data_IF_656834968495
#
_entry.id   IF_656834968495
#
_cell.length_a   1.000
_cell.length_b   1.000
_cell.length_c   1.000
_cell.angle_alpha   90.00
_cell.angle_beta   90.00
_cell.angle_gamma   90.00
#
_symmetry.space_group_name_H-M   'P 1'
#
loop_
_entity.id
_entity.type
_entity.pdbx_description
1 polymer ?
#
# COMPACT_ATOMS: atom_id res chain seq x y z
N UNK A 1 -15.39 -39.92 -12.40
CA UNK A 1 -14.01 -40.56 -11.18
C UNK A 1 -14.31 -39.46 -10.20
N UNK A 2 -14.42 -39.75 -8.94
CA UNK A 2 -14.09 -39.27 -7.78
C UNK A 2 -12.83 -39.30 -7.66
N UNK A 3 -11.63 -38.06 -7.64
CA UNK A 3 -10.79 -37.48 -7.36
C UNK A 3 -10.27 -37.94 -6.23
N UNK A 4 -9.45 -39.01 -5.90
CA UNK A 4 -9.06 -39.13 -4.19
C UNK A 4 -8.32 -38.40 -3.84
N UNK A 5 -8.24 -37.22 -3.00
CA UNK A 5 -7.83 -36.79 -2.53
C UNK A 5 -6.62 -37.32 -1.49
N UNK A 6 -5.54 -37.35 -2.15
CA UNK A 6 -4.53 -38.00 -1.09
C UNK A 6 -4.23 -37.02 0.44
N UNK A 7 -4.59 -37.42 1.33
CA UNK A 7 -4.35 -36.81 2.77
C UNK A 7 -2.84 -36.67 3.23
N UNK A 8 -2.19 -35.35 3.09
CA UNK A 8 -0.88 -34.92 4.07
C UNK A 8 -1.19 -34.12 5.61
N UNK A 9 -0.54 -34.58 6.10
CA UNK A 9 -0.17 -34.06 7.63
C UNK A 9 0.74 -32.54 7.52
N UNK A 10 0.36 -31.46 7.61
CA UNK A 10 1.40 -30.31 7.99
C UNK A 10 1.02 -30.02 9.24
N UNK A 11 2.40 -30.04 10.15
CA UNK A 11 1.97 -29.52 11.66
C UNK A 11 2.11 -28.08 11.39
N UNK A 12 0.97 -27.37 12.33
CA UNK A 12 0.75 -25.78 12.31
C UNK A 12 0.58 -25.63 13.91
N UNK A 13 0.76 -24.42 14.60
CA UNK A 13 0.42 -23.91 15.89
C UNK A 13 -0.96 -24.29 15.86
N UNK A 14 -1.12 -24.53 17.24
CA UNK A 14 -2.45 -25.18 17.85
C UNK A 14 -3.64 -23.90 17.65
N UNK A 15 -3.13 -23.24 18.15
CA UNK A 15 -4.23 -21.67 18.53
C UNK A 15 -4.63 -21.43 17.08
N UNK A 16 -3.46 -21.18 15.92
CA UNK A 16 -3.90 -21.05 14.65
C UNK A 16 -4.88 -22.59 13.69
N UNK A 17 -4.68 -23.53 14.40
CA UNK A 17 -5.10 -24.53 13.58
C UNK A 17 -6.96 -24.44 14.35
N UNK A 18 -6.94 -23.64 15.75
CA UNK A 18 -8.46 -23.92 16.07
C UNK A 18 -9.26 -22.44 15.62
N UNK A 19 -8.32 -21.17 15.32
CA UNK A 19 -8.64 -20.42 14.53
C UNK A 19 -9.05 -20.47 13.48
N UNK A 20 -8.78 -21.41 12.34
CA UNK A 20 -9.03 -21.80 10.82
C UNK A 20 -10.35 -22.63 11.41
N UNK A 21 -9.96 -23.15 11.98
CA UNK A 21 -11.41 -24.73 12.40
C UNK A 21 -12.69 -23.61 12.69
N UNK A 22 -12.39 -22.74 13.58
CA UNK A 22 -13.71 -21.96 14.44
C UNK A 22 -14.47 -21.17 12.87
N UNK A 23 -13.27 -20.35 11.99
CA UNK A 23 -13.43 -19.19 11.27
C UNK A 23 -14.35 -20.26 9.93
N UNK A 24 -13.81 -21.27 9.91
CA UNK A 24 -14.51 -22.03 8.47
C UNK A 24 -15.40 -22.58 9.04
N UNK A 25 -15.94 -22.86 9.91
CA UNK A 25 -16.89 -23.44 10.37
C UNK A 25 -18.59 -22.39 9.90
N UNK A 26 -18.12 -21.38 10.80
CA UNK A 26 -18.58 -20.09 10.74
C UNK A 26 -19.00 -19.10 9.09
N UNK A 27 -18.10 -19.37 8.55
CA UNK A 27 -18.04 -19.06 6.85
C UNK A 27 -18.45 -20.70 6.23
N UNK A 28 -18.80 -21.29 6.37
CA UNK A 28 -20.07 -22.58 5.95
C UNK A 28 -18.36 -23.31 5.33
N UNK A 29 -17.72 -23.13 5.35
CA UNK A 29 -16.09 -23.99 4.77
C UNK A 29 -15.39 -25.31 5.13
N UNK A 30 -15.52 -26.29 4.43
CA UNK A 30 -14.04 -27.18 4.75
C UNK A 30 -13.37 -26.55 5.28
N UNK A 31 -13.02 -27.61 6.63
CA UNK A 31 -11.30 -26.72 7.12
C UNK A 31 -10.02 -27.55 6.12
N UNK A 32 -10.39 -28.84 5.83
CA UNK A 32 -9.07 -29.09 5.01
C UNK A 32 -9.20 -28.18 3.33
N UNK A 33 -10.69 -27.40 2.57
CA UNK A 33 -10.85 -27.25 2.12
C UNK A 33 -9.56 -25.43 2.04
N UNK A 34 -10.14 -25.24 3.31
CA UNK A 34 -9.53 -23.74 3.66
C UNK A 34 -8.30 -24.13 3.40
N UNK A 35 -7.53 -24.93 4.59
CA UNK A 35 -6.51 -24.89 4.63
C UNK A 35 -5.51 -25.11 3.17
N UNK A 36 -5.99 -25.93 2.41
CA UNK A 36 -5.92 -26.46 0.93
C UNK A 36 -5.53 -24.72 -0.16
N UNK A 37 -6.52 -23.97 0.04
CA UNK A 37 -6.50 -22.96 -0.89
C UNK A 37 -5.86 -21.77 0.56
N UNK A 38 -5.35 -21.85 1.05
CA UNK A 38 -4.68 -21.54 2.17
C UNK A 38 -3.05 -21.51 1.70
N UNK A 39 -2.95 -22.74 1.86
CA UNK A 39 -1.64 -23.10 1.39
C UNK A 39 -1.10 -22.51 -0.36
N UNK A 40 -1.90 -23.06 -1.36
CA UNK A 40 -1.83 -22.80 -2.66
C UNK A 40 -1.56 -20.88 -2.69
N UNK A 41 -2.12 -20.44 -2.05
CA UNK A 41 -2.28 -18.80 -1.89
C UNK A 41 -0.92 -17.98 -1.08
N UNK A 42 -0.42 -18.94 -0.05
CA UNK A 42 1.29 -18.66 -0.02
C UNK A 42 2.16 -19.11 -0.28
N UNK A 43 1.89 -20.51 -1.40
CA UNK A 43 2.93 -20.82 -2.42
C UNK A 43 2.74 -19.90 -3.74
N UNK A 44 1.66 -19.44 -3.66
CA UNK A 44 1.69 -18.12 -5.20
C UNK A 44 2.18 -16.86 -4.80
N UNK A 45 1.75 -16.33 -3.28
CA UNK A 45 2.64 -15.16 -2.98
C UNK A 45 3.91 -15.60 -2.67
N UNK A 46 4.89 -16.05 -2.32
CA UNK A 46 6.04 -17.18 -2.06
C UNK A 46 7.11 -17.09 -3.56
N UNK A 47 6.45 -17.44 -4.43
CA UNK A 47 6.86 -17.02 -5.78
C UNK A 47 6.80 -15.76 -6.32
N UNK A 48 6.42 -14.62 -5.70
CA UNK A 48 6.47 -13.64 -5.92
C UNK A 48 7.52 -12.45 -5.17
N UNK A 49 8.30 -13.43 -4.15
CA UNK A 49 8.80 -13.17 -3.07
C UNK A 49 8.45 -11.93 -1.87
N UNK A 50 7.03 -12.70 -1.99
CA UNK A 50 5.81 -12.34 -1.00
C UNK A 50 5.73 -13.56 0.32
N UNK A 51 6.29 -13.04 1.33
CA UNK A 51 5.70 -14.00 2.33
C UNK A 51 4.26 -13.58 3.19
N UNK A 52 3.89 -14.77 3.48
CA UNK A 52 2.22 -14.47 4.13
C UNK A 52 2.13 -13.64 5.09
N UNK A 53 3.35 -12.92 5.90
CA UNK A 53 3.26 -11.61 7.31
C UNK A 53 3.26 -10.37 6.22
N UNK A 54 4.21 -10.47 5.11
CA UNK A 54 4.21 -9.20 4.50
C UNK A 54 2.45 -9.35 3.69
N UNK A 55 2.40 -10.01 3.10
CA UNK A 55 0.82 -9.91 2.24
C UNK A 55 -0.70 -9.57 3.76
N UNK A 56 -0.33 -9.97 4.76
CA UNK A 56 -1.27 -9.38 6.12
C UNK A 56 -0.46 -8.18 6.09
N UNK A 57 0.22 -7.23 6.24
CA UNK A 57 0.73 -6.10 6.49
C UNK A 57 -0.33 -5.56 5.04
N UNK A 58 0.37 -5.95 3.88
CA UNK A 58 -0.76 -4.87 2.56
C UNK A 58 -1.93 -4.92 2.63
N UNK A 59 -2.42 -6.02 3.39
CA UNK A 59 -4.09 -6.31 3.01
C UNK A 59 -4.17 -5.14 4.14
N UNK A 60 -3.66 -4.71 5.60
CA UNK A 60 -4.15 -3.78 6.80
C UNK A 60 -3.81 -2.81 5.90
N UNK A 61 -3.20 -2.01 4.63
CA UNK A 61 -2.84 -0.86 4.45
C UNK A 61 -3.79 -1.03 3.42
N UNK A 62 -4.20 -1.88 2.95
CA UNK A 62 -5.18 -2.00 1.74
C UNK A 62 -6.46 -1.66 2.36
N UNK A 63 -6.95 -2.07 3.89
CA UNK A 63 -8.12 -1.85 4.18
C UNK A 63 -7.68 -0.41 4.63
N UNK A 64 -7.20 0.39 4.99
CA UNK A 64 -6.95 1.98 5.80
C UNK A 64 -7.06 2.77 3.82
N UNK A 65 -6.34 2.32 3.12
CA UNK A 65 -6.89 3.14 1.72
C UNK A 65 -8.11 3.22 1.28
N UNK A 66 -8.93 1.94 1.53
CA UNK A 66 -10.19 2.06 1.36
C UNK A 66 -11.32 2.47 2.05
N UNK A 67 -10.50 3.24 3.35
CA UNK A 67 -11.64 3.98 3.74
C UNK A 67 -11.62 5.07 3.16
N UNK A 68 -10.98 5.90 2.41
CA UNK A 68 -10.55 6.76 1.71
C UNK A 68 -11.55 7.23 0.55
N UNK A 69 -12.42 5.75 0.47
CA UNK A 69 -13.64 5.78 -0.99
C UNK A 69 -12.57 6.29 -2.26
N UNK A 70 -11.26 5.18 -2.16
CA UNK A 70 -10.39 5.22 -3.74
C UNK A 70 -10.79 4.12 -4.09
N UNK A 71 -10.91 4.52 -5.65
CA UNK A 71 -11.17 3.65 -6.65
C UNK A 71 -9.78 3.95 -7.34
N UNK A 72 -9.36 2.61 -8.14
CA UNK A 72 -8.18 2.42 -9.28
C UNK A 72 -8.49 3.13 -10.32
N UNK A 73 -8.39 4.04 -10.80
CA UNK A 73 -8.19 4.90 -12.13
C UNK A 73 -6.90 4.39 -13.07
N UNK A 74 -6.75 4.53 -14.26
CA UNK A 74 -5.83 4.73 -15.20
C UNK A 74 -4.85 6.11 -14.54
N UNK A 75 -3.37 5.55 -14.37
CA UNK A 75 -2.88 7.11 -14.05
C UNK A 75 -2.37 8.13 -15.59
N UNK A 76 -3.21 7.50 -16.55
CA UNK A 76 -2.88 8.48 -17.29
C UNK A 76 -4.49 9.37 -18.09
N UNK A 77 -5.38 8.80 -16.93
CA UNK A 77 -6.89 9.64 -17.18
C UNK A 77 -6.67 10.30 -16.42
N UNK A 78 -6.14 10.02 -15.01
CA UNK A 78 -6.10 11.70 -14.24
C UNK A 78 -4.88 12.57 -14.61
N UNK A 79 -4.06 12.40 -15.51
CA UNK A 79 -3.26 13.21 -15.56
C UNK A 79 -3.94 14.22 -16.64
N UNK A 80 -4.56 13.24 -17.97
CA UNK A 80 -5.70 13.78 -18.78
C UNK A 80 -6.77 14.64 -18.15
N UNK A 81 -7.26 14.80 -16.84
CA UNK A 81 -8.81 15.15 -15.91
C UNK A 81 -7.53 16.48 -15.31
N UNK A 82 -6.64 16.27 -14.63
CA UNK A 82 -5.48 17.32 -14.42
C UNK A 82 -5.41 18.04 -15.02
N UNK A 83 -5.20 17.67 -16.59
CA UNK A 83 -4.47 19.20 -17.60
C UNK A 83 -5.52 20.00 -18.16
N UNK A 84 -7.06 18.91 -18.29
CA UNK A 84 -8.03 19.91 -18.62
C UNK A 84 -8.41 20.41 -17.78
N UNK A 85 -8.50 20.36 -16.54
CA UNK A 85 -9.01 21.56 -15.84
C UNK A 85 -8.43 22.21 -14.45
N UNK A 86 -6.75 22.34 -14.92
CA UNK A 86 -5.84 22.84 -14.03
C UNK A 86 -5.74 22.53 -12.71
N UNK A 87 -6.50 20.86 -11.85
CA UNK A 87 -6.86 20.84 -10.57
C UNK A 87 -5.58 21.10 -9.73
N UNK A 88 -4.71 20.64 -10.20
CA UNK A 88 -3.37 20.90 -9.23
C UNK A 88 -3.17 22.36 -9.13
N UNK A 89 -3.35 23.64 -9.92
CA UNK A 89 -3.05 24.64 -9.70
C UNK A 89 -4.73 25.38 -8.86
N UNK A 90 -5.91 24.99 -9.26
CA UNK A 90 -6.63 24.68 -8.18
C UNK A 90 -6.95 24.81 -6.42
N UNK A 91 -7.23 26.17 -6.01
CA UNK A 91 -6.99 26.14 -4.58
C UNK A 91 -7.53 25.01 -3.39
N UNK A 92 -8.92 25.19 -3.97
CA UNK A 92 -9.71 24.24 -3.25
C UNK A 92 -9.37 23.02 -3.18
N UNK A 93 -9.04 22.42 -4.86
CA UNK A 93 -8.37 20.96 -4.98
C UNK A 93 -6.98 20.64 -3.87
N UNK A 94 -5.99 21.76 -4.00
CA UNK A 94 -4.83 22.03 -3.16
C UNK A 94 -5.21 21.46 -1.73
N UNK A 95 -6.16 22.22 -1.37
CA UNK A 95 -6.71 22.35 0.16
C UNK A 95 -7.09 21.04 0.60
N UNK A 96 -7.97 19.86 -0.32
CA UNK A 96 -8.31 18.73 -0.25
C UNK A 96 -7.72 18.01 0.01
N UNK A 97 -6.45 18.16 -0.95
CA UNK A 97 -5.61 16.90 -0.89
C UNK A 97 -4.91 17.02 0.48
N UNK A 98 -4.37 18.14 0.59
CA UNK A 98 -3.55 18.48 1.69
C UNK A 98 -4.84 17.99 3.29
N UNK A 99 -5.34 18.44 3.20
CA UNK A 99 -6.46 17.77 4.31
C UNK A 99 -6.53 16.49 3.96
N UNK A 100 -6.62 15.94 3.16
CA UNK A 100 -7.06 14.34 3.24
C UNK A 100 -5.91 13.09 3.50
N UNK A 101 -4.39 14.47 2.84
CA UNK A 101 -3.14 13.82 3.34
C UNK A 101 -2.93 13.37 4.45
N UNK A 102 -3.33 14.57 5.62
CA UNK A 102 -3.34 14.82 6.85
C UNK A 102 -3.98 13.53 7.39
N UNK A 103 -5.49 13.57 7.24
CA UNK A 103 -6.53 12.34 7.38
C UNK A 103 -5.66 11.12 7.26
N UNK A 104 -5.33 10.68 6.29
CA UNK A 104 -4.57 9.49 5.54
C UNK A 104 -3.09 9.45 7.01
N UNK A 105 -2.47 10.40 7.09
CA UNK A 105 -1.05 10.21 7.86
C UNK A 105 -1.65 9.52 9.12
N UNK A 106 -2.51 10.39 9.72
CA UNK A 106 -3.11 10.12 11.03
C UNK A 106 -3.45 8.38 11.18
N UNK A 107 -4.31 7.94 10.28
CA UNK A 107 -4.87 6.68 9.91
C UNK A 107 -3.98 5.80 9.91
N UNK A 108 -2.46 6.07 9.17
CA UNK A 108 -1.85 5.51 8.97
C UNK A 108 -0.37 5.52 10.49
N UNK A 109 -0.22 6.63 10.81
CA UNK A 109 0.73 6.90 11.79
C UNK A 109 0.18 6.16 13.00
N UNK A 110 -1.10 6.13 13.59
CA UNK A 110 -1.70 4.92 14.33
C UNK A 110 -1.67 3.58 14.27
N UNK A 111 -1.38 3.11 13.08
CA UNK A 111 -0.90 1.56 12.76
C UNK A 111 0.88 1.23 12.90
N UNK A 112 1.64 1.93 12.18
CA UNK A 112 2.95 2.02 11.80
C UNK A 112 3.40 2.80 13.55
N UNK A 113 4.36 2.31 14.06
CA UNK A 113 4.92 3.00 14.83
C UNK A 113 5.88 3.83 14.55
N UNK A 114 6.86 3.82 13.52
CA UNK A 114 7.80 4.70 12.55
C UNK A 114 7.76 4.66 11.07
N UNK A 115 8.33 6.10 10.68
CA UNK A 115 8.16 5.84 9.32
C UNK A 115 8.30 4.93 8.21
N UNK A 116 9.41 4.69 8.75
CA UNK A 116 10.31 3.15 8.41
C UNK A 116 9.70 2.01 8.41
N UNK A 117 9.15 1.51 8.81
CA UNK A 117 7.93 0.57 9.18
C UNK A 117 6.83 0.79 8.16
N UNK A 118 6.78 1.87 8.24
CA UNK A 118 5.57 2.26 6.66
C UNK A 118 5.98 1.95 5.85
N UNK A 119 6.72 2.72 5.54
CA UNK A 119 7.76 2.34 3.91
C UNK A 119 7.98 1.04 3.60
N UNK A 120 8.30 0.33 4.31
CA UNK A 120 8.45 -1.08 4.22
C UNK A 120 7.71 -1.79 3.96
N UNK A 121 6.40 -1.85 3.94
CA UNK A 121 4.90 -2.11 3.50
C UNK A 121 4.62 -1.34 2.25
N UNK A 122 4.97 0.60 2.44
CA UNK A 122 4.04 0.53 1.48
C UNK A 122 5.24 0.31 -0.02
N UNK A 123 6.59 0.27 0.33
CA UNK A 123 7.48 -0.46 -1.14
C UNK A 123 6.75 -1.72 -1.80
N UNK A 124 6.32 -2.80 -0.78
CA UNK A 124 6.20 -3.82 -0.72
C UNK A 124 4.72 -3.82 -2.08
N UNK A 125 3.68 -2.95 -1.07
CA UNK A 125 2.64 -2.62 -1.91
C UNK A 125 2.55 -1.90 -3.42
N UNK A 126 3.53 -1.25 -3.42
CA UNK A 126 3.65 -0.44 -4.71
C UNK A 126 4.44 -1.20 -6.09
N UNK A 127 5.47 -2.38 -5.37
CA UNK A 127 5.93 -3.50 -6.10
C UNK A 127 5.32 -3.89 -7.28
N UNK A 128 4.01 -4.15 -6.80
CA UNK A 128 3.31 -4.67 -7.78
C UNK A 128 2.70 -3.91 -8.33
N UNK A 129 2.34 -2.90 -8.94
CA UNK A 129 1.80 -1.80 -9.78
C UNK A 129 3.29 -1.16 -11.03
N UNK A 130 2.75 -1.30 -11.75
CA UNK A 130 3.95 -1.39 -13.37
C UNK A 130 4.64 0.41 -13.50
N UNK A 131 3.83 0.93 -12.89
CA UNK A 131 3.33 2.39 -13.75
C UNK A 131 4.09 3.15 -12.83
N UNK A 132 4.44 2.99 -11.09
CA UNK A 132 5.60 4.09 -10.39
C UNK A 132 6.84 3.25 -10.41
N UNK A 133 7.64 3.94 -10.62
CA UNK A 133 9.12 3.88 -10.71
C UNK A 133 9.14 4.70 -8.95
N UNK A 134 9.02 3.89 -8.13
CA UNK A 134 8.89 4.56 -6.83
C UNK A 134 10.24 3.77 -6.21
N UNK A 135 11.43 4.61 -5.83
CA UNK A 135 12.63 4.32 -5.35
C UNK A 135 12.37 5.22 -4.38
N UNK A 136 12.99 4.34 -2.98
CA UNK A 136 13.39 4.29 -1.87
C UNK A 136 14.75 3.98 -1.11
N UNK A 137 15.87 5.15 -0.69
CA UNK A 137 16.82 5.31 -0.30
C UNK A 137 16.70 5.82 0.75
N UNK A 138 18.03 5.29 1.84
CA UNK A 138 17.93 5.39 3.24
C UNK A 138 18.77 6.20 3.64
N UNK A 139 19.83 7.22 3.61
CA UNK A 139 21.09 7.80 3.55
C UNK A 139 21.19 8.34 5.30
N UNK A 140 21.86 7.92 6.27
CA UNK A 140 22.25 8.32 7.48
C UNK A 140 20.73 8.09 8.05
N UNK A 141 19.72 9.49 8.54
CA UNK A 141 18.34 10.12 9.32
C UNK A 141 17.87 10.14 7.87
N UNK A 142 18.30 10.67 6.72
CA UNK A 142 17.11 11.32 5.31
C UNK A 142 16.66 9.91 4.82
N UNK A 143 15.49 10.01 4.19
CA UNK A 143 14.87 8.95 3.05
C UNK A 143 14.84 10.11 2.01
N UNK A 144 15.25 9.26 0.57
CA UNK A 144 14.91 9.74 -0.40
C UNK A 144 14.22 8.76 -1.09
N UNK A 145 12.49 9.56 -1.31
CA UNK A 145 11.48 8.56 -2.14
C UNK A 145 11.52 9.36 -3.55
N UNK A 146 11.79 8.97 -4.60
CA UNK A 146 11.51 9.07 -5.79
C UNK A 146 10.59 8.97 -6.64
N UNK A 147 9.42 9.43 -7.22
CA UNK A 147 8.35 8.77 -7.57
C UNK A 147 8.64 9.61 -8.97
N UNK A 148 8.37 8.72 -10.32
CA UNK A 148 8.08 9.16 -11.81
C UNK A 148 6.55 9.14 -11.68
N UNK A 149 5.83 9.51 -12.53
CA UNK A 149 4.97 9.23 -12.92
C UNK A 149 4.41 9.83 -14.33
N UNK A 150 2.99 9.62 -14.71
CA UNK A 150 2.53 9.56 -16.04
C UNK A 150 2.56 11.20 -16.76
N UNK A 151 2.70 12.24 -16.41
CA UNK A 151 2.69 13.23 -16.60
C UNK A 151 3.11 14.72 -15.02
N UNK A 152 3.17 15.68 -15.33
CA UNK A 152 3.53 16.68 -14.62
C UNK A 152 2.84 17.55 -13.22
N UNK A 153 1.41 17.05 -14.07
CA UNK A 153 0.09 17.69 -13.26
C UNK A 153 -0.02 16.51 -12.03
N UNK A 154 -0.22 15.39 -12.44
CA UNK A 154 -0.69 14.56 -11.16
C UNK A 154 0.41 13.99 -10.86
N UNK A 155 1.75 14.47 -10.77
CA UNK A 155 2.63 14.64 -9.95
C UNK A 155 2.52 15.76 -8.56
N UNK A 156 2.16 16.80 -8.85
CA UNK A 156 2.17 17.88 -8.45
C UNK A 156 1.22 17.58 -7.05
N UNK A 157 -0.19 17.26 -7.74
CA UNK A 157 -1.65 16.42 -6.95
C UNK A 157 -1.13 16.21 -5.72
N UNK A 158 -0.26 15.06 -5.82
CA UNK A 158 0.20 13.52 -5.53
C UNK A 158 1.03 14.27 -4.01
N UNK A 159 1.98 15.23 -4.75
CA UNK A 159 2.69 15.97 -3.71
C UNK A 159 2.60 16.51 -2.61
N UNK A 160 1.02 17.03 -3.00
CA UNK A 160 0.11 17.83 -1.71
C UNK A 160 0.06 16.67 -0.46
N UNK A 161 -0.58 15.95 -1.07
CA UNK A 161 -1.18 14.76 -0.26
C UNK A 161 -0.25 14.21 0.85
N UNK A 162 0.84 13.56 -0.28
CA UNK A 162 2.09 12.85 0.40
C UNK A 162 2.47 13.53 1.88
N UNK A 163 3.18 15.18 1.12
CA UNK A 163 4.00 15.99 2.30
C UNK A 163 2.49 15.73 3.34
N UNK A 164 1.41 16.40 3.35
CA UNK A 164 0.43 16.04 4.59
C UNK A 164 0.33 14.70 5.00
N UNK A 165 0.96 13.64 4.80
CA UNK A 165 0.26 12.43 4.91
C UNK A 165 1.96 12.13 5.57
N UNK A 166 2.64 12.30 5.48
CA UNK A 166 4.29 12.25 5.67
C UNK A 166 4.80 12.62 6.99
N UNK A 167 3.74 14.37 7.58
CA UNK A 167 4.31 14.85 8.15
C UNK A 167 3.73 14.35 9.50
N UNK A 168 2.91 13.63 9.43
CA UNK A 168 1.84 12.75 10.60
C UNK A 168 2.76 11.57 11.47
N UNK A 169 3.86 11.46 10.60
CA UNK A 169 4.98 10.20 11.34
C UNK A 169 6.09 11.43 12.22
N UNK A 170 6.11 12.76 12.29
CA UNK A 170 6.62 13.72 13.07
C UNK A 170 8.16 13.97 11.73
N UNK A 171 7.99 13.84 11.13
CA UNK A 171 9.10 14.11 9.90
C UNK A 171 8.59 15.49 9.48
N UNK A 172 10.09 15.69 8.79
CA UNK A 172 10.21 16.86 8.04
C UNK A 172 10.49 16.25 6.15
N UNK A 173 9.65 17.01 5.46
CA UNK A 173 9.61 16.91 4.29
C UNK A 173 10.19 17.86 3.61
N UNK A 174 10.90 17.56 2.03
CA UNK A 174 11.73 18.99 1.58
C UNK A 174 11.51 18.48 -0.17
N UNK A 175 10.43 18.85 -0.92
CA UNK A 175 10.11 17.73 -2.03
C UNK A 175 10.56 18.82 -3.07
N UNK A 176 11.51 18.11 -4.18
CA UNK A 176 11.34 19.03 -5.54
C UNK A 176 11.05 18.58 -6.53
N UNK A 177 10.86 19.14 -7.70
CA UNK A 177 10.06 18.58 -8.69
C UNK A 177 10.84 19.01 -10.42
N UNK A 178 11.19 17.44 -10.90
CA UNK A 178 12.01 17.55 -12.07
C UNK A 178 10.80 17.19 -12.95
N UNK A 179 10.22 17.52 -13.93
CA UNK A 179 9.27 17.41 -14.88
C UNK A 179 8.18 16.26 -14.31
N UNK A 180 8.14 15.30 -14.89
CA UNK A 180 7.32 14.31 -14.38
C UNK A 180 7.60 13.52 -13.08
N UNK A 181 8.58 14.35 -12.54
CA UNK A 181 9.13 13.24 -11.09
C UNK A 181 9.60 13.96 -9.94
N UNK A 182 8.95 13.67 -8.76
CA UNK A 182 9.29 13.76 -7.47
C UNK A 182 10.01 13.36 -6.97
N UNK A 183 11.12 14.53 -6.14
CA UNK A 183 11.91 14.13 -5.71
C UNK A 183 11.51 14.38 -4.22
N UNK A 184 11.09 13.36 -2.89
CA UNK A 184 10.79 13.84 -1.36
C UNK A 184 12.52 13.36 -0.52
N UNK A 185 12.82 14.50 0.39
CA UNK A 185 13.76 14.34 1.11
C UNK A 185 13.05 14.57 2.45
N UNK A 186 13.02 12.99 3.03
CA UNK A 186 12.36 12.78 4.39
C UNK A 186 13.07 12.73 5.77
N UNK A 187 13.35 14.18 6.78
CA UNK A 187 13.96 13.23 7.72
C UNK A 187 12.98 13.43 8.98
N UNK A 188 13.24 12.03 9.36
CA UNK A 188 12.83 11.61 10.92
C UNK A 188 13.91 11.57 11.85
#
# INVERSE_FOLDING_TARGET
>A
MKRNVSKTTVPVDSEVAKEVSSVAKTQGFSVVKLASDSLKLAVELLRRGITPTKALEMFRLTEKILAFDVVPVPLSYLELVARKWKMCEDQEVEQFLRETGEKFGKVVAAEYRTFGEFMATASQFFSMFPVARLSFSKSGNTWRIVFTATGELSVKCLGYFAEEAIKQFGCSVKTSYEGNIIIAEVTC
#
